data_IF_326646880309
#
_entry.id   IF_326646880309
#
_cell.length_a   1.000
_cell.length_b   1.000
_cell.length_c   1.000
_cell.angle_alpha   90.00
_cell.angle_beta   90.00
_cell.angle_gamma   90.00
#
_symmetry.space_group_name_H-M   'P 1'
#
loop_
_entity.id
_entity.type
_entity.pdbx_description
1 polymer ?
#
# COMPACT_ATOMS: atom_id res chain seq x y z
N UNK A 1 9.67 -0.61 -3.77
CA UNK A 1 8.30 -1.34 -2.34
C UNK A 1 9.37 -1.58 -1.37
N UNK A 2 10.07 -2.11 -1.14
CA UNK A 2 10.91 -2.38 0.11
C UNK A 2 11.64 -0.90 0.60
N UNK A 3 12.25 0.06 -0.23
CA UNK A 3 12.56 0.86 0.21
C UNK A 3 11.55 1.95 0.90
N UNK A 4 10.71 2.13 0.23
CA UNK A 4 9.20 2.85 0.58
C UNK A 4 8.58 2.04 1.88
N UNK A 5 9.30 0.70 2.25
CA UNK A 5 8.44 0.05 3.17
C UNK A 5 9.65 0.55 4.86
N UNK A 6 10.64 0.44 3.98
CA UNK A 6 11.35 1.20 5.15
C UNK A 6 11.50 2.25 5.80
N UNK A 7 11.70 3.44 4.86
CA UNK A 7 10.95 5.07 5.37
C UNK A 7 9.45 4.76 5.71
N UNK A 8 8.36 4.23 5.74
CA UNK A 8 7.44 4.36 6.00
C UNK A 8 7.44 3.87 7.71
N UNK A 9 8.06 2.52 7.89
CA UNK A 9 8.29 2.07 8.91
C UNK A 9 9.51 3.10 10.15
N UNK A 10 9.82 3.50 9.38
CA UNK A 10 10.90 4.51 10.36
C UNK A 10 12.64 3.56 10.75
N UNK A 11 12.54 2.59 9.84
CA UNK A 11 13.79 1.75 10.50
C UNK A 11 14.11 0.48 9.53
N UNK A 12 15.05 -0.16 9.34
CA UNK A 12 15.29 -1.14 8.47
C UNK A 12 16.57 -1.36 7.71
N UNK A 13 17.13 -2.37 7.49
CA UNK A 13 18.29 -2.83 6.35
C UNK A 13 17.72 -3.73 5.05
N UNK A 14 18.00 -3.61 4.19
CA UNK A 14 17.98 -5.26 3.20
C UNK A 14 18.86 -5.01 2.36
N UNK A 15 19.67 -6.01 2.24
CA UNK A 15 20.51 -6.65 0.98
C UNK A 15 19.92 -7.60 0.01
N UNK A 16 20.59 -6.77 -1.00
CA UNK A 16 19.73 -7.42 -2.55
C UNK A 16 21.47 -8.66 -2.93
N UNK A 17 20.96 -9.63 -2.85
CA UNK A 17 21.99 -10.58 -3.25
C UNK A 17 22.04 -10.95 -4.46
N UNK A 18 22.16 -10.94 -5.51
CA UNK A 18 22.05 -11.05 -6.50
C UNK A 18 23.05 -12.72 -6.63
N UNK A 19 22.40 -13.70 -7.60
CA UNK A 19 22.47 -14.87 -7.59
C UNK A 19 22.47 -15.24 -9.16
N UNK A 20 23.89 -15.10 -10.12
CA UNK A 20 23.93 -15.30 -11.35
C UNK A 20 22.99 -16.30 -12.01
N UNK A 21 23.19 -17.50 -10.91
CA UNK A 21 21.87 -18.70 -11.59
C UNK A 21 20.71 -18.19 -11.23
N UNK A 22 20.14 -17.35 -11.14
CA UNK A 22 18.96 -16.88 -10.85
C UNK A 22 17.60 -17.02 -12.15
N UNK A 23 16.79 -17.77 -11.50
CA UNK A 23 15.66 -17.95 -13.00
C UNK A 23 15.36 -16.46 -13.37
N UNK A 24 15.22 -16.27 -15.19
CA UNK A 24 14.78 -15.03 -15.19
C UNK A 24 13.23 -14.74 -15.03
N UNK A 25 12.74 -13.96 -13.57
CA UNK A 25 11.94 -13.32 -12.96
C UNK A 25 10.76 -12.91 -14.59
N UNK A 26 9.50 -13.72 -14.79
CA UNK A 26 8.76 -13.25 -15.32
C UNK A 26 8.26 -11.50 -15.05
N UNK A 27 8.67 -11.10 -15.92
CA UNK A 27 8.04 -9.32 -15.90
C UNK A 27 7.06 -9.40 -15.41
N UNK A 28 6.78 -8.18 -14.49
CA UNK A 28 6.26 -7.60 -13.48
C UNK A 28 4.44 -8.09 -14.90
N UNK A 29 3.93 -8.95 -13.79
CA UNK A 29 2.55 -9.07 -14.46
C UNK A 29 1.75 -7.96 -13.87
N UNK A 30 0.34 -7.15 -14.93
CA UNK A 30 -0.35 -6.22 -14.72
C UNK A 30 -1.70 -6.51 -15.30
N UNK A 31 -2.74 -5.81 -14.41
CA UNK A 31 -3.55 -5.88 -15.13
C UNK A 31 -4.28 -4.31 -15.22
N UNK A 32 -4.84 -4.56 -16.66
CA UNK A 32 -5.29 -3.52 -17.38
C UNK A 32 -6.86 -2.76 -16.69
N UNK A 33 -6.79 -1.69 -16.47
CA UNK A 33 -7.93 -1.76 -15.15
C UNK A 33 -8.86 -0.58 -16.94
N UNK A 34 -8.61 -0.01 -17.78
CA UNK A 34 -9.35 0.72 -18.84
C UNK A 34 -11.04 0.39 -18.71
N UNK A 35 -11.13 -0.65 -18.30
CA UNK A 35 -12.47 -1.37 -18.89
C UNK A 35 -13.64 -0.28 -17.78
N UNK A 36 -12.87 -0.59 -16.62
CA UNK A 36 -13.07 -0.01 -15.23
C UNK A 36 -13.52 1.15 -14.93
N UNK A 37 -12.18 1.78 -15.24
CA UNK A 37 -12.14 3.39 -15.94
C UNK A 37 -13.29 3.80 -17.00
N UNK A 38 -13.51 3.20 -17.55
CA UNK A 38 -14.57 3.77 -19.12
C UNK A 38 -16.04 3.82 -18.80
N UNK A 39 -15.92 2.13 -18.26
CA UNK A 39 -17.59 2.23 -17.96
C UNK A 39 -18.39 2.51 -16.21
N UNK A 40 -17.20 2.40 -15.34
CA UNK A 40 -17.67 2.95 -13.96
C UNK A 40 -17.00 4.14 -13.63
N UNK A 41 -16.70 4.94 -14.37
CA UNK A 41 -15.88 6.20 -13.73
C UNK A 41 -14.82 5.82 -12.50
N UNK A 42 -14.33 4.65 -12.35
CA UNK A 42 -14.00 3.76 -11.32
C UNK A 42 -12.05 4.58 -11.30
N UNK A 43 -11.34 5.04 -10.86
CA UNK A 43 -10.50 5.68 -10.23
C UNK A 43 -9.46 5.02 -8.90
N UNK A 44 -7.97 4.99 -9.30
CA UNK A 44 -7.65 4.69 -8.46
C UNK A 44 -7.17 5.89 -7.41
N UNK A 45 -7.44 5.68 -5.90
CA UNK A 45 -7.83 7.06 -5.16
C UNK A 45 -6.34 6.77 -4.23
N UNK A 46 -5.60 6.04 -4.38
CA UNK A 46 -4.27 5.89 -3.56
C UNK A 46 -3.16 5.39 -4.32
N UNK A 47 -1.95 5.59 -4.09
CA UNK A 47 -0.90 5.49 -4.91
C UNK A 47 -0.10 4.47 -3.99
N UNK A 48 0.57 3.81 -4.49
CA UNK A 48 1.36 3.13 -4.04
C UNK A 48 2.48 3.28 -2.65
N UNK A 49 3.06 4.76 -2.55
CA UNK A 49 3.44 5.58 -1.62
C UNK A 49 2.62 5.19 -0.61
N UNK A 50 1.47 5.81 -0.54
CA UNK A 50 0.19 5.62 0.38
C UNK A 50 -0.39 4.95 1.06
N UNK A 51 -0.19 3.77 -0.40
CA UNK A 51 -1.02 2.35 0.02
C UNK A 51 0.08 1.55 1.59
N UNK A 52 1.42 1.92 0.81
CA UNK A 52 2.43 1.51 2.20
C UNK A 52 2.40 2.09 3.64
N UNK A 53 2.59 3.41 3.11
CA UNK A 53 2.14 3.94 4.41
C UNK A 53 1.24 3.87 5.22
N UNK A 54 -0.35 3.59 4.58
CA UNK A 54 -1.67 3.39 5.61
C UNK A 54 -1.52 2.02 6.14
N UNK A 55 -0.75 0.71 5.25
CA UNK A 55 -0.59 -0.25 5.79
C UNK A 55 0.16 -0.47 7.02
N UNK A 56 1.59 0.63 6.84
CA UNK A 56 2.61 0.38 7.87
C UNK A 56 1.84 0.65 9.02
N UNK A 57 1.21 2.19 8.93
CA UNK A 57 0.67 2.49 9.89
C UNK A 57 -0.36 2.10 10.69
N UNK A 58 -1.14 0.56 10.37
CA UNK A 58 -2.02 0.19 10.92
C UNK A 58 -1.41 -1.02 11.53
N UNK A 59 -0.43 -1.66 11.01
CA UNK A 59 0.65 -2.53 11.66
C UNK A 59 1.43 -2.39 12.84
N UNK A 60 1.57 -0.65 12.64
CA UNK A 60 2.09 0.07 13.91
C UNK A 60 0.98 0.35 14.89
N UNK A 61 -0.22 0.74 14.40
CA UNK A 61 -1.11 0.47 15.80
C UNK A 61 -1.55 -0.71 16.49
N UNK A 62 -1.87 -1.74 15.57
CA UNK A 62 -2.24 -3.03 16.00
C UNK A 62 -0.64 -3.51 16.60
N UNK A 63 0.52 -3.32 16.51
CA UNK A 63 1.58 -3.62 17.61
C UNK A 63 1.60 -2.76 19.11
N UNK A 64 1.30 -1.46 19.02
CA UNK A 64 1.47 -0.84 19.87
C UNK A 64 0.10 -0.86 21.15
N UNK A 65 -1.23 -0.90 20.63
CA UNK A 65 -2.34 -1.80 21.22
C UNK A 65 -3.33 -2.29 20.47
N UNK A 66 -3.66 -3.34 20.42
CA UNK A 66 -4.42 -4.29 19.63
C UNK A 66 -6.10 -3.83 19.99
N UNK A 67 -6.57 -2.90 21.07
CA UNK A 67 -7.19 -3.30 21.29
C UNK A 67 -8.18 -1.37 20.60
N UNK A 68 -7.39 -1.16 19.79
CA UNK A 68 -7.78 0.23 19.33
C UNK A 68 -7.43 0.11 17.57
N UNK A 69 -7.78 -0.83 17.20
CA UNK A 69 -7.59 -1.67 15.85
C UNK A 69 -8.94 -1.43 15.27
N UNK A 70 -10.03 -1.37 15.37
CA UNK A 70 -11.38 -1.44 15.63
C UNK A 70 -11.75 -0.20 14.62
N UNK A 71 -11.02 1.05 15.79
CA UNK A 71 -11.28 2.92 15.88
C UNK A 71 -10.50 2.81 14.47
N UNK A 72 -9.19 2.42 14.84
CA UNK A 72 -8.29 2.91 13.58
C UNK A 72 -8.62 2.57 12.34
N UNK A 73 -8.95 1.30 12.17
CA UNK A 73 -9.68 0.32 10.89
C UNK A 73 -10.80 2.01 10.18
N UNK A 74 -11.62 1.61 11.24
CA UNK A 74 -12.76 2.62 10.91
C UNK A 74 -12.31 3.86 10.10
N UNK A 75 -11.21 4.61 11.07
CA UNK A 75 -11.14 6.02 10.27
C UNK A 75 -10.05 5.67 9.06
N UNK A 76 -9.52 4.68 8.78
CA UNK A 76 -8.85 4.85 7.41
C UNK A 76 -10.13 4.62 6.73
N UNK A 77 -11.08 4.18 6.82
CA UNK A 77 -11.86 3.50 5.59
C UNK A 77 -12.74 4.99 5.44
N UNK A 78 -13.02 5.74 6.43
CA UNK A 78 -13.66 7.21 6.53
C UNK A 78 -12.71 8.06 5.67
N UNK A 79 -11.33 7.97 6.02
CA UNK A 79 -10.33 8.86 5.44
C UNK A 79 -10.33 8.70 3.97
N UNK A 80 -9.93 7.14 3.35
CA UNK A 80 -10.36 6.67 2.11
C UNK A 80 -11.50 7.83 1.37
N UNK A 81 -12.77 7.31 2.27
CA UNK A 81 -13.94 7.70 1.45
C UNK A 81 -13.87 9.45 1.01
N UNK A 82 -13.35 9.94 2.29
CA UNK A 82 -13.71 11.36 2.06
C UNK A 82 -12.50 12.47 0.90
N UNK A 83 -11.07 11.67 0.72
CA UNK A 83 -10.93 11.72 -0.10
C UNK A 83 -11.39 12.26 -1.38
N UNK A 84 -12.43 11.68 -1.73
CA UNK A 84 -13.68 12.06 -2.76
C UNK A 84 -14.34 13.59 -3.21
N UNK A 85 -14.09 13.89 -1.61
CA UNK A 85 -14.74 15.43 -2.03
C UNK A 85 -14.57 16.44 -2.09
N UNK A 86 -12.73 16.22 -2.18
CA UNK A 86 -11.91 17.33 -3.03
C UNK A 86 -11.51 17.00 -4.32
N UNK A 87 -12.06 16.98 -5.38
CA UNK A 87 -12.06 16.47 -6.79
C UNK A 87 -13.13 17.64 -7.64
#
# INVERSE_FOLDING_TARGET
MVKLAINAWGNGNFEVVQNPDQPHEAGLLKLDITKAETELDWHPRTNATQAVQLTIDWYKAYFNDKQTIDAFTERQIMAFFNQQENG
#
